data_IF_133884038851
#
_entry.id   IF_133884038851
#
_cell.length_a   1.000
_cell.length_b   1.000
_cell.length_c   1.000
_cell.angle_alpha   90.00
_cell.angle_beta   90.00
_cell.angle_gamma   90.00
#
_symmetry.space_group_name_H-M   'P 1'
#
loop_
_entity.id
_entity.type
_entity.pdbx_description
1 polymer ?
#
# COMPACT_ATOMS: atom_id res chain seq x y z
N UNK A 1 0.61 1.64 -18.00
CA UNK A 1 0.40 0.77 -16.47
C UNK A 1 1.13 -0.04 -15.92
N UNK A 2 1.53 -0.15 -14.92
CA UNK A 2 2.36 -0.16 -13.68
C UNK A 2 1.59 -0.56 -12.79
N UNK A 3 2.55 -1.96 -12.38
CA UNK A 3 1.73 -2.73 -11.02
C UNK A 3 2.86 -2.65 -10.19
N UNK A 4 3.44 -2.16 -8.61
CA UNK A 4 4.35 -2.04 -8.04
C UNK A 4 4.15 -2.97 -6.89
N UNK A 5 4.34 -4.32 -6.29
CA UNK A 5 4.13 -4.69 -5.23
C UNK A 5 5.11 -3.92 -3.98
N UNK A 6 3.94 -3.16 -3.28
CA UNK A 6 4.25 -2.56 -1.76
C UNK A 6 4.76 -2.95 -0.43
N UNK A 7 3.67 -4.37 -0.77
CA UNK A 7 4.08 -4.98 0.96
C UNK A 7 3.75 -6.75 0.53
N UNK A 8 4.70 -7.52 0.66
CA UNK A 8 4.78 -8.76 0.56
C UNK A 8 4.71 -9.75 1.83
N UNK A 9 4.37 -11.28 1.99
CA UNK A 9 5.21 -11.92 2.81
C UNK A 9 6.36 -12.72 2.18
N UNK A 10 6.66 -12.38 0.73
CA UNK A 10 7.99 -12.76 0.46
C UNK A 10 9.08 -11.88 0.17
N UNK A 11 10.43 -11.72 0.32
CA UNK A 11 11.05 -10.65 0.47
C UNK A 11 11.14 -10.76 -1.28
N UNK A 12 10.95 -9.18 -1.72
CA UNK A 12 11.52 -9.22 -3.10
C UNK A 12 12.15 -8.15 -3.53
N UNK A 13 12.73 -7.75 -2.41
CA UNK A 13 13.79 -5.98 -2.54
C UNK A 13 13.89 -6.42 -1.73
N UNK A 14 15.58 -5.88 -0.98
CA UNK A 14 16.01 -6.26 0.49
C UNK A 14 16.24 -5.10 1.50
N UNK A 15 16.13 -3.87 0.79
CA UNK A 15 15.55 -2.56 1.87
C UNK A 15 14.20 -2.70 2.46
N UNK A 16 12.85 -3.37 1.44
CA UNK A 16 11.64 -3.23 1.82
C UNK A 16 11.68 -3.98 3.15
N UNK A 17 10.09 -3.58 4.03
CA UNK A 17 10.16 -4.71 4.64
C UNK A 17 8.96 -5.30 4.45
N UNK A 18 8.48 -6.57 5.22
CA UNK A 18 7.72 -7.65 5.19
C UNK A 18 6.62 -7.94 6.11
N UNK A 19 5.59 -8.59 6.00
CA UNK A 19 4.89 -9.27 6.73
C UNK A 19 4.06 -10.08 6.17
N UNK A 20 3.01 -10.36 7.03
CA UNK A 20 1.85 -11.48 6.29
C UNK A 20 0.79 -10.57 5.43
N UNK A 21 0.05 -10.69 4.50
CA UNK A 21 -0.56 -10.20 3.74
C UNK A 21 0.12 -9.80 2.69
N UNK A 22 -1.03 -8.63 1.27
CA UNK A 22 0.21 -7.91 0.08
C UNK A 22 -0.62 -7.01 0.15
N UNK A 23 -0.28 -5.41 -0.07
CA UNK A 23 -0.65 -4.47 -0.87
C UNK A 23 0.35 -4.30 -2.18
N UNK A 24 -0.46 -3.70 -3.17
CA UNK A 24 -0.16 -3.31 -4.49
C UNK A 24 -0.55 -2.14 -4.68
N UNK A 25 0.43 -0.89 -5.51
CA UNK A 25 0.19 0.19 -5.89
C UNK A 25 -0.02 0.31 -7.37
N UNK A 26 -0.77 0.62 -8.09
CA UNK A 26 -1.42 0.21 -9.82
C UNK A 26 -1.47 1.43 -10.28
N UNK A 27 -0.45 2.15 -11.17
CA UNK A 27 -0.60 3.32 -11.73
C UNK A 27 -0.83 3.30 -13.24
N UNK A 28 -1.39 4.07 -13.82
CA UNK A 28 -1.69 4.47 -15.21
C UNK A 28 -3.13 5.23 -15.50
N UNK A 29 -3.46 5.83 -16.57
CA UNK A 29 -4.63 6.29 -17.12
C UNK A 29 -5.26 7.46 -15.70
N UNK A 30 -4.38 7.88 -15.63
CA UNK A 30 -4.54 9.00 -14.99
C UNK A 30 -4.85 9.11 -13.50
N UNK A 31 -5.22 7.79 -12.72
CA UNK A 31 -5.33 7.50 -11.46
C UNK A 31 -4.53 6.65 -10.92
N UNK A 32 -4.05 6.80 -9.26
CA UNK A 32 -3.56 6.23 -8.36
C UNK A 32 -4.50 4.90 -7.77
N UNK A 33 -3.83 3.55 -7.71
CA UNK A 33 -4.82 2.50 -6.66
C UNK A 33 -4.15 1.41 -5.92
N UNK A 34 -4.15 2.29 -4.69
CA UNK A 34 -3.65 1.25 -3.54
C UNK A 34 -4.50 0.10 -3.59
N UNK A 35 -4.24 -1.22 -3.98
CA UNK A 35 -4.75 -2.30 -3.48
C UNK A 35 -4.17 -3.03 -2.36
N UNK A 36 -5.30 -3.24 -1.02
CA UNK A 36 -4.82 -3.63 0.06
C UNK A 36 -3.79 -2.81 0.58
N UNK A 37 -3.45 -3.11 2.27
CA UNK A 37 -2.52 -2.36 2.86
C UNK A 37 -1.35 -3.23 3.97
N UNK A 38 -1.66 -4.26 3.73
CA UNK A 38 -0.83 -5.19 4.31
C UNK A 38 -1.35 -5.10 5.50
N UNK A 39 -0.88 -6.38 6.79
CA UNK A 39 -0.89 -6.58 8.10
C UNK A 39 -0.20 -5.35 8.99
N UNK A 40 0.50 -4.01 8.59
CA UNK A 40 1.46 -3.69 9.30
C UNK A 40 1.98 -1.96 8.58
N UNK A 41 0.92 -1.07 8.93
CA UNK A 41 0.93 -0.12 8.74
C UNK A 41 2.18 1.23 8.45
N UNK A 42 3.04 0.06 9.68
CA UNK A 42 4.79 1.47 9.80
C UNK A 42 5.36 1.16 8.50
N UNK A 43 5.35 -0.32 8.14
CA UNK A 43 6.20 -1.40 7.06
C UNK A 43 5.67 -0.54 5.79
N UNK A 44 4.67 -0.16 5.46
CA UNK A 44 3.52 0.00 4.14
C UNK A 44 3.97 1.62 3.84
N UNK A 45 3.86 2.21 4.99
CA UNK A 45 4.39 3.49 5.16
C UNK A 45 5.99 3.59 4.44
N UNK A 46 6.93 3.58 5.15
CA UNK A 46 8.01 2.95 4.97
C UNK A 46 8.47 2.19 3.27
N UNK A 47 7.95 1.19 2.88
CA UNK A 47 7.98 0.51 1.76
C UNK A 47 7.42 2.18 0.83
N UNK A 48 6.78 2.37 0.36
CA UNK A 48 6.65 3.37 -0.34
C UNK A 48 6.91 4.68 -0.18
N UNK A 49 7.66 4.98 0.89
CA UNK A 49 8.72 6.06 0.81
C UNK A 49 10.30 5.61 0.29
N UNK A 50 10.51 4.14 0.37
CA UNK A 50 11.61 3.72 -0.11
C UNK A 50 11.21 3.61 -1.58
N UNK A 51 9.79 3.07 -2.18
CA UNK A 51 9.60 2.98 -3.54
C UNK A 51 9.24 4.55 -4.38
N UNK A 52 9.70 4.95 -3.65
CA UNK A 52 9.50 6.99 -4.41
C UNK A 52 7.85 7.20 -4.66
N UNK A 53 7.52 6.18 -4.03
CA UNK A 53 5.68 6.11 -3.87
C UNK A 53 4.84 7.46 -2.95
N UNK A 54 4.84 8.75 -3.21
CA UNK A 54 4.05 9.58 -2.87
C UNK A 54 2.54 9.10 -1.68
N UNK A 55 1.82 9.21 -1.10
CA UNK A 55 0.44 8.51 -0.61
C UNK A 55 -0.09 9.66 -1.10
N UNK A 56 -0.09 10.70 -1.67
CA UNK A 56 -0.92 11.71 -2.38
C UNK A 56 -1.05 11.33 -3.95
N UNK A 57 -0.02 10.81 -4.14
CA UNK A 57 -0.81 10.07 -5.66
C UNK A 57 -1.51 9.51 -5.92
N UNK A 58 -1.88 8.41 -4.29
CA UNK A 58 -2.73 7.38 -4.50
C UNK A 58 -4.83 8.00 -4.61
N UNK A 59 -5.34 7.87 -5.19
CA UNK A 59 -6.65 8.49 -5.44
C UNK A 59 -7.75 7.38 -4.62
N UNK A 60 -7.43 6.26 -4.55
CA UNK A 60 -8.30 5.09 -4.39
C UNK A 60 -7.16 4.16 -3.58
N UNK A 61 -8.37 3.67 -2.49
CA UNK A 61 -7.51 2.59 -1.77
C UNK A 61 -8.94 1.37 -2.26
N UNK A 62 -8.38 -0.04 -2.44
CA UNK A 62 -9.32 -0.91 -2.60
C UNK A 62 -9.28 -1.85 -1.56
N UNK A 63 -9.81 -2.19 -0.87
CA UNK A 63 -10.05 -3.59 0.31
C UNK A 63 -10.41 -4.60 -0.72
N UNK A 64 -9.53 -5.58 -0.77
CA UNK A 64 -9.84 -7.21 -1.17
C UNK A 64 -11.44 -7.38 -0.34
N UNK A 65 -11.06 -7.38 0.88
CA UNK A 65 -11.84 -8.30 1.48
C UNK A 65 -11.25 -7.50 3.54
N UNK A 66 -12.14 -7.40 4.11
CA UNK A 66 -11.72 -7.49 5.91
C UNK A 66 -11.00 -8.61 6.74
N UNK A 67 -9.98 -8.97 6.37
CA UNK A 67 -8.91 -9.68 7.00
C UNK A 67 -7.92 -8.95 7.19
N UNK A 68 -6.93 -8.79 8.85
CA UNK A 68 -5.94 -8.04 9.22
C UNK A 68 -5.07 -7.93 8.51
N UNK A 69 -4.67 -8.88 7.87
CA UNK A 69 -3.76 -9.18 6.49
C UNK A 69 -3.46 -7.93 5.56
N UNK A 70 -4.84 -7.63 5.02
CA UNK A 70 -5.21 -6.76 3.83
C UNK A 70 -5.67 -5.07 4.10
N UNK A 71 -6.47 -5.10 6.07
CA UNK A 71 -6.60 -4.03 6.41
C UNK A 71 -5.78 -3.27 7.04
N UNK A 72 -4.67 -4.21 7.83
CA UNK A 72 -4.24 -3.47 8.86
C UNK A 72 -3.29 -2.69 8.64
N UNK A 73 -3.00 -2.02 7.46
CA UNK A 73 -2.30 -0.55 7.09
C UNK A 73 -2.84 -0.03 6.90
N UNK A 74 -4.20 0.18 6.81
CA UNK A 74 -5.07 1.41 6.24
C UNK A 74 -4.96 2.61 6.97
N UNK A 75 -5.16 2.43 8.88
CA UNK A 75 -5.01 3.59 9.45
C UNK A 75 -3.74 4.28 9.53
N UNK A 76 -2.99 3.58 9.25
CA UNK A 76 -1.76 4.46 8.82
C UNK A 76 -1.49 5.24 7.58
N UNK A 77 -1.85 4.60 6.85
CA UNK A 77 -1.84 5.20 5.43
C UNK A 77 -2.67 6.43 5.72
N UNK A 78 -4.04 6.49 5.98
CA UNK A 78 -5.27 7.40 6.82
C UNK A 78 -4.77 8.70 6.95
N UNK A 79 -3.14 8.41 7.87
CA UNK A 79 -2.96 9.57 8.51
C UNK A 79 -2.21 10.44 7.73
N UNK A 80 -1.30 9.36 6.14
CA UNK A 80 -0.76 10.38 5.65
C UNK A 80 -1.53 11.08 4.70
N UNK A 81 -2.81 10.64 4.48
CA UNK A 81 -3.46 11.16 3.29
C UNK A 81 -4.68 10.67 3.66
N UNK A 82 -5.46 11.35 4.56
CA UNK A 82 -7.56 11.55 5.01
C UNK A 82 -7.88 11.49 3.80
N UNK A 83 -8.01 12.23 3.04
CA UNK A 83 -8.88 12.44 1.94
C UNK A 83 -9.00 11.75 0.65
N UNK A 84 -9.07 10.41 1.14
CA UNK A 84 -8.82 9.46 -0.21
C UNK A 84 -10.37 8.62 -0.13
N UNK A 85 -10.45 8.05 -1.18
CA UNK A 85 -11.56 6.90 -1.31
C UNK A 85 -11.13 5.67 -0.94
N UNK A 86 -11.80 5.05 -0.42
CA UNK A 86 -11.61 3.37 -0.04
C UNK A 86 -12.92 3.01 -0.19
#
# INVERSE_FOLDING_TARGET
>A
MRVTIVFNNVIGREDLGYGWGMAVYVEGYERGILFDTGDNGTILIENLQKLGINPKDIDFVFLSHAHEDHTGGLWSFLREKSDVTV
#
